data_IF_621283712852
#
_entry.id   IF_621283712852
#
_cell.length_a   1.000
_cell.length_b   1.000
_cell.length_c   1.000
_cell.angle_alpha   90.00
_cell.angle_beta   90.00
_cell.angle_gamma   90.00
#
_symmetry.space_group_name_H-M   'P 1'
#
loop_
_entity.id
_entity.type
_entity.pdbx_description
1 polymer ?
#
# COMPACT_ATOMS: atom_id res chain seq x y z
N UNK A 1 -25.10 -63.39 -20.19
CA UNK A 1 -27.04 -62.95 -19.68
C UNK A 1 -27.68 -61.69 -18.53
N UNK A 2 -27.76 -60.83 -19.10
CA UNK A 2 -28.19 -59.42 -18.82
C UNK A 2 -27.92 -58.28 -19.49
N UNK A 3 -28.68 -58.13 -20.62
CA UNK A 3 -28.19 -56.39 -21.26
C UNK A 3 -29.41 -56.14 -20.24
N UNK A 4 -29.23 -54.32 -19.92
CA UNK A 4 -30.59 -53.16 -19.91
C UNK A 4 -29.58 -51.96 -20.39
N UNK A 5 -30.80 -51.85 -20.98
CA UNK A 5 -31.22 -50.88 -22.36
C UNK A 5 -31.26 -49.19 -22.31
N UNK A 6 -30.60 -48.59 -23.21
CA UNK A 6 -31.01 -47.25 -22.91
C UNK A 6 -32.28 -47.03 -23.85
N UNK A 7 -32.61 -46.37 -23.04
CA UNK A 7 -33.56 -44.91 -23.50
C UNK A 7 -33.34 -43.52 -24.00
N UNK A 8 -33.44 -43.50 -25.08
CA UNK A 8 -34.43 -42.83 -25.32
C UNK A 8 -35.02 -41.23 -25.22
N UNK A 9 -34.76 -40.30 -25.63
CA UNK A 9 -35.09 -39.08 -25.00
C UNK A 9 -35.10 -38.57 -26.26
N UNK A 10 -35.83 -38.57 -27.53
CA UNK A 10 -35.59 -37.28 -28.62
C UNK A 10 -36.92 -37.10 -29.06
N UNK A 11 -37.12 -35.72 -29.12
CA UNK A 11 -37.84 -34.93 -29.69
C UNK A 11 -38.84 -33.74 -29.49
N UNK A 12 -38.35 -32.43 -29.95
CA UNK A 12 -39.45 -31.38 -29.93
C UNK A 12 -39.48 -30.56 -29.03
N UNK A 13 -38.53 -29.50 -29.31
CA UNK A 13 -39.15 -27.90 -29.60
C UNK A 13 -38.32 -27.49 -31.01
N UNK A 14 -38.66 -27.55 -32.04
CA UNK A 14 -38.36 -26.37 -32.98
C UNK A 14 -39.36 -25.60 -33.21
N UNK A 15 -39.58 -24.59 -32.29
CA UNK A 15 -40.48 -23.33 -33.30
C UNK A 15 -39.84 -21.89 -32.40
N UNK A 16 -38.82 -21.71 -33.22
CA UNK A 16 -38.79 -20.01 -32.67
C UNK A 16 -37.19 -19.35 -33.73
N UNK A 17 -37.65 -19.22 -34.96
CA UNK A 17 -36.74 -18.81 -35.84
C UNK A 17 -36.03 -17.06 -35.40
N UNK A 18 -35.17 -16.96 -35.05
CA UNK A 18 -34.55 -15.89 -36.56
C UNK A 18 -35.55 -14.41 -36.45
N UNK A 19 -35.23 -13.45 -35.07
CA UNK A 19 -35.42 -11.89 -35.74
C UNK A 19 -34.83 -11.47 -34.24
N UNK A 20 -33.54 -11.09 -34.10
CA UNK A 20 -32.79 -9.73 -33.38
C UNK A 20 -31.49 -10.03 -33.67
N UNK A 21 -31.17 -9.75 -34.51
CA UNK A 21 -29.74 -8.96 -35.07
C UNK A 21 -30.45 -7.74 -36.06
N UNK A 22 -30.60 -6.42 -34.84
CA UNK A 22 -30.90 -5.48 -35.53
C UNK A 22 -29.59 -4.68 -35.02
N UNK A 23 -28.65 -4.04 -35.70
CA UNK A 23 -27.54 -2.78 -35.93
C UNK A 23 -27.37 -2.32 -34.60
N UNK A 24 -26.84 -2.48 -33.84
CA UNK A 24 -25.70 -1.31 -32.95
C UNK A 24 -25.33 -0.61 -34.28
N UNK A 25 -26.21 0.51 -34.52
CA UNK A 25 -25.45 1.04 -35.49
C UNK A 25 -23.91 2.34 -34.61
N UNK A 26 -23.08 2.30 -35.67
CA UNK A 26 -22.02 3.12 -34.64
C UNK A 26 -22.68 4.84 -35.03
N UNK A 27 -22.55 5.44 -33.96
CA UNK A 27 -22.30 6.39 -34.40
C UNK A 27 -21.14 6.78 -33.21
N UNK A 28 -19.84 6.60 -33.79
CA UNK A 28 -19.17 7.46 -33.84
C UNK A 28 -19.32 8.99 -34.32
N UNK A 29 -18.83 9.87 -33.47
CA UNK A 29 -18.75 11.08 -34.09
C UNK A 29 -17.42 11.27 -34.72
N UNK A 30 -17.28 11.94 -36.17
CA UNK A 30 -15.98 12.42 -36.41
C UNK A 30 -15.19 12.70 -35.41
N UNK A 31 -14.03 11.70 -35.86
CA UNK A 31 -12.50 12.67 -35.34
C UNK A 31 -11.93 13.45 -36.15
N UNK A 32 -12.11 14.57 -35.59
CA UNK A 32 -11.63 16.17 -35.50
C UNK A 32 -10.29 15.48 -35.52
N UNK A 33 -9.55 15.98 -36.24
CA UNK A 33 -8.15 15.71 -36.52
C UNK A 33 -7.53 17.08 -35.98
N UNK A 34 -7.75 17.62 -35.11
CA UNK A 34 -6.90 19.38 -34.58
C UNK A 34 -5.25 18.73 -33.98
N UNK A 35 -4.42 18.87 -35.16
CA UNK A 35 -3.40 18.87 -34.46
C UNK A 35 -2.81 19.25 -33.48
N UNK A 36 -2.23 19.11 -32.41
CA UNK A 36 -1.09 19.56 -31.29
C UNK A 36 0.13 18.51 -31.76
N UNK A 37 0.82 19.16 -32.73
CA UNK A 37 2.60 19.04 -32.44
C UNK A 37 2.37 20.37 -32.34
N UNK A 38 2.58 20.16 -31.18
CA UNK A 38 3.77 21.43 -30.36
C UNK A 38 4.80 20.40 -29.87
N UNK A 39 5.77 20.34 -29.96
CA UNK A 39 7.05 19.96 -29.57
C UNK A 39 7.65 20.56 -28.34
N UNK A 40 7.24 19.55 -27.28
CA UNK A 40 7.55 20.57 -26.03
C UNK A 40 9.19 19.83 -25.35
N UNK A 41 10.15 21.01 -25.45
CA UNK A 41 11.45 20.25 -25.48
C UNK A 41 11.46 20.06 -23.58
N UNK A 42 11.73 18.47 -23.92
CA UNK A 42 12.32 18.07 -22.69
C UNK A 42 13.07 18.57 -21.68
N UNK A 43 13.71 19.72 -21.09
CA UNK A 43 14.22 20.33 -19.76
C UNK A 43 13.90 20.20 -18.67
N UNK A 44 14.07 18.79 -18.24
CA UNK A 44 13.77 18.49 -17.01
C UNK A 44 14.57 18.84 -15.87
N UNK A 45 14.59 20.09 -15.70
CA UNK A 45 15.33 20.34 -14.10
C UNK A 45 13.91 20.68 -13.47
N UNK A 46 13.64 19.95 -12.44
CA UNK A 46 13.25 20.20 -11.51
C UNK A 46 14.05 20.92 -10.43
N UNK A 47 13.80 22.51 -10.41
CA UNK A 47 14.33 23.45 -9.66
C UNK A 47 13.25 23.32 -8.82
N UNK A 48 13.51 22.84 -7.21
CA UNK A 48 12.97 22.84 -6.14
C UNK A 48 13.02 24.23 -5.73
N UNK A 49 11.68 25.15 -5.98
CA UNK A 49 11.37 26.40 -5.38
C UNK A 49 10.99 26.13 -4.02
N UNK A 50 12.56 26.62 -3.26
CA UNK A 50 11.45 26.90 -1.34
C UNK A 50 10.39 27.78 -1.28
N UNK A 51 9.40 26.91 -1.04
CA UNK A 51 8.04 27.35 -0.27
C UNK A 51 8.60 27.86 1.13
N UNK A 52 8.53 29.55 1.02
CA UNK A 52 9.00 30.17 1.91
C UNK A 52 7.15 29.74 2.68
N UNK A 53 7.55 29.73 4.51
CA UNK A 53 6.26 29.53 5.32
C UNK A 53 5.77 30.55 5.42
N UNK A 54 4.30 30.55 5.68
CA UNK A 54 3.39 31.67 5.05
C UNK A 54 3.14 32.26 6.85
N UNK A 55 3.59 33.87 6.52
CA UNK A 55 3.95 34.15 8.30
C UNK A 55 2.31 34.74 8.82
N UNK A 56 1.30 34.06 8.98
CA UNK A 56 0.32 34.52 9.31
C UNK A 56 -0.63 33.55 10.28
N UNK A 57 -0.02 33.45 11.61
CA UNK A 57 -1.22 33.37 12.44
C UNK A 57 -0.60 33.35 13.94
N UNK A 58 -1.59 33.89 14.40
CA UNK A 58 -1.49 35.07 16.09
C UNK A 58 -1.39 33.78 17.28
N UNK A 59 -0.28 34.10 18.02
CA UNK A 59 0.20 33.13 18.94
C UNK A 59 -1.31 33.82 20.03
N UNK A 60 -2.01 32.67 20.79
CA UNK A 60 -2.74 32.71 21.42
C UNK A 60 -1.81 32.29 22.81
N UNK A 61 -1.59 33.07 23.21
CA UNK A 61 -0.80 32.99 25.03
C UNK A 61 -2.36 33.09 26.04
N UNK A 62 -2.49 31.67 26.83
CA UNK A 62 -3.19 32.05 28.25
C UNK A 62 -2.91 30.87 28.73
N UNK A 63 -3.25 31.04 29.62
CA UNK A 63 -1.86 30.28 31.05
C UNK A 63 -2.31 29.41 31.91
N UNK A 64 -2.02 28.53 32.54
CA UNK A 64 -1.82 27.73 34.16
C UNK A 64 -2.88 26.44 34.27
N UNK A 65 -2.73 25.60 34.69
CA UNK A 65 -2.69 25.02 35.49
C UNK A 65 -3.90 23.49 35.42
N UNK A 66 -3.43 22.55 35.05
CA UNK A 66 -4.11 21.06 35.47
C UNK A 66 -3.22 20.26 35.80
N UNK A 67 -2.71 19.81 36.69
CA UNK A 67 -1.93 17.79 37.16
C UNK A 67 -0.65 18.00 36.69
N UNK A 68 0.11 17.88 37.45
CA UNK A 68 1.71 17.33 37.50
C UNK A 68 1.08 15.35 37.14
N UNK A 69 0.72 15.02 36.46
CA UNK A 69 0.68 13.67 35.74
C UNK A 69 1.76 13.71 34.91
N UNK A 70 3.12 13.86 35.54
CA UNK A 70 4.28 13.41 34.30
C UNK A 70 3.98 13.01 32.77
N UNK A 71 3.75 13.68 31.71
CA UNK A 71 4.47 12.94 30.63
C UNK A 71 5.27 12.27 30.38
N UNK A 72 5.40 11.16 30.78
CA UNK A 72 6.63 10.01 30.05
C UNK A 72 6.86 10.52 28.43
N UNK A 73 7.49 10.80 28.54
CA UNK A 73 7.86 11.23 26.82
C UNK A 73 7.58 9.81 25.65
N UNK A 74 6.19 9.77 25.74
CA UNK A 74 5.93 8.16 25.13
C UNK A 74 7.07 8.70 23.43
N UNK A 75 8.30 7.54 23.29
CA UNK A 75 8.87 7.99 22.04
C UNK A 75 8.42 7.19 21.29
N UNK A 76 7.01 7.10 21.01
CA UNK A 76 5.58 6.69 20.29
C UNK A 76 6.08 7.17 18.78
N UNK A 77 5.91 7.04 17.59
CA UNK A 77 5.39 7.44 16.03
C UNK A 77 4.32 6.55 15.86
N UNK A 78 3.67 8.09 15.88
CA UNK A 78 1.87 8.12 15.08
C UNK A 78 1.88 7.69 14.08
N UNK A 79 1.07 7.16 13.11
CA UNK A 79 0.53 6.94 12.15
C UNK A 79 -0.79 7.17 11.91
N UNK A 80 -1.56 7.02 10.15
CA UNK A 80 -3.04 7.32 10.18
C UNK A 80 -2.84 6.73 8.65
N UNK A 81 -4.20 6.44 8.41
CA UNK A 81 -4.43 6.02 6.78
C UNK A 81 -4.42 7.69 6.32
N UNK A 82 -4.91 7.44 4.87
CA UNK A 82 -4.69 8.89 4.31
C UNK A 82 -6.52 9.79 5.01
N UNK A 83 -7.55 9.40 5.45
CA UNK A 83 -8.48 9.81 5.60
C UNK A 83 -8.53 9.69 6.77
N UNK A 84 -7.35 9.94 8.05
CA UNK A 84 -7.25 9.82 9.29
C UNK A 84 -8.42 8.99 10.35
N UNK A 85 -9.15 8.16 9.42
CA UNK A 85 -10.01 7.18 10.19
C UNK A 85 -9.35 5.96 10.96
N UNK A 86 -8.10 5.54 10.60
CA UNK A 86 -7.64 4.56 11.12
C UNK A 86 -6.53 5.23 11.21
N UNK A 87 -5.89 4.94 13.11
CA UNK A 87 -4.90 5.39 13.30
C UNK A 87 -4.12 4.59 14.53
N UNK A 88 -3.17 4.70 14.69
CA UNK A 88 -2.02 3.97 15.42
C UNK A 88 -0.82 4.16 16.12
N UNK A 89 0.16 3.63 16.90
CA UNK A 89 1.19 4.23 17.23
C UNK A 89 2.16 3.07 17.08
N UNK A 90 3.50 3.20 16.78
CA UNK A 90 4.71 2.32 17.29
C UNK A 90 5.44 3.03 18.12
N UNK A 91 5.82 2.11 19.05
CA UNK A 91 6.92 2.98 20.02
C UNK A 91 8.63 2.34 19.84
N UNK A 92 8.97 3.23 18.84
CA UNK A 92 10.54 2.98 18.39
C UNK A 92 11.05 4.50 18.57
N UNK A 93 12.28 4.64 18.74
CA UNK A 93 13.01 5.45 18.65
C UNK A 93 13.64 5.44 17.32
N UNK A 94 13.38 4.77 16.63
CA UNK A 94 13.81 4.87 15.13
C UNK A 94 13.46 3.52 14.20
N UNK A 95 12.79 3.90 13.24
CA UNK A 95 12.11 2.28 12.54
C UNK A 95 13.31 2.38 11.03
N UNK A 96 13.70 1.33 10.49
CA UNK A 96 14.30 1.11 9.99
C UNK A 96 13.47 0.33 8.74
N UNK A 97 13.69 0.53 7.18
CA UNK A 97 12.62 0.22 6.37
C UNK A 97 13.20 -0.77 5.63
N UNK A 98 12.39 -1.78 5.18
CA UNK A 98 12.98 -2.53 3.60
C UNK A 98 11.77 -1.71 2.58
N UNK A 99 11.76 -2.04 1.21
CA UNK A 99 11.04 -1.52 -0.32
C UNK A 99 11.48 -2.98 -0.78
N UNK A 100 10.07 -3.60 -0.83
CA UNK A 100 9.79 -4.90 -1.13
C UNK A 100 9.27 -4.63 -2.75
N UNK A 101 10.12 -5.45 -3.61
CA UNK A 101 9.79 -5.08 -5.23
C UNK A 101 8.78 -6.33 -5.85
N UNK A 102 8.45 -7.39 -5.01
CA UNK A 102 7.43 -7.98 -5.73
C UNK A 102 6.46 -7.76 -6.63
N UNK A 103 5.79 -8.70 -7.81
CA UNK A 103 4.50 -7.85 -8.10
C UNK A 103 3.40 -8.10 -7.10
N UNK A 104 3.24 -8.67 -6.30
CA UNK A 104 2.07 -8.30 -5.20
C UNK A 104 2.66 -7.21 -4.28
N UNK A 105 3.40 -6.37 -4.00
CA UNK A 105 3.57 -5.86 -3.25
C UNK A 105 3.87 -4.19 -4.35
N UNK A 106 3.76 -4.28 -5.55
CA UNK A 106 3.88 -3.23 -6.75
C UNK A 106 2.05 -3.19 -6.98
N UNK A 107 2.02 -4.35 -6.83
CA UNK A 107 -0.36 -3.98 -7.24
C UNK A 107 -0.64 -3.82 -6.13
N UNK A 108 -0.06 -3.76 -5.01
CA UNK A 108 -0.38 -3.19 -3.46
C UNK A 108 -0.78 -1.33 -3.16
N UNK A 109 0.71 -1.31 -4.10
CA UNK A 109 1.03 0.33 -3.56
C UNK A 109 0.93 0.82 -4.63
N UNK A 110 0.83 0.59 -6.09
CA UNK A 110 0.81 1.08 -6.92
C UNK A 110 1.88 1.87 -7.25
N UNK A 111 3.13 1.55 -6.31
CA UNK A 111 4.52 1.76 -6.56
C UNK A 111 5.56 0.91 -7.16
N UNK A 112 6.84 1.21 -7.60
CA UNK A 112 7.76 0.01 -7.99
C UNK A 112 8.26 -0.61 -6.96
N UNK A 113 7.73 -0.59 -5.44
CA UNK A 113 7.97 -1.06 -4.41
C UNK A 113 6.94 -0.39 -3.47
N UNK A 114 6.54 -1.65 -2.06
CA UNK A 114 6.03 -1.17 -0.95
C UNK A 114 7.01 -1.30 0.18
N UNK A 115 7.09 0.52 0.63
CA UNK A 115 8.16 0.10 1.51
C UNK A 115 7.51 0.26 3.07
N UNK A 116 7.80 -0.39 3.88
CA UNK A 116 7.51 -1.04 5.00
C UNK A 116 8.63 -1.55 6.19
N UNK A 117 8.14 -1.56 6.88
CA UNK A 117 8.94 -1.91 8.32
C UNK A 117 7.93 -3.06 9.10
N UNK A 118 8.76 -3.99 10.05
CA UNK A 118 7.87 -4.91 11.12
C UNK A 118 8.47 -4.82 12.47
N UNK A 119 7.71 -4.49 13.23
CA UNK A 119 7.79 -4.19 14.43
C UNK A 119 7.40 -5.14 15.44
N UNK A 120 7.59 -5.57 16.85
CA UNK A 120 7.01 -6.38 17.29
C UNK A 120 5.62 -6.14 17.62
N UNK A 121 4.25 -6.95 17.89
CA UNK A 121 2.81 -6.65 18.35
C UNK A 121 3.24 -5.96 19.70
N UNK A 122 4.07 -6.17 20.61
CA UNK A 122 3.88 -5.77 21.85
C UNK A 122 4.65 -3.65 21.92
N UNK A 123 5.08 -3.36 20.49
CA UNK A 123 5.43 -2.09 20.33
C UNK A 123 4.15 -1.32 19.64
N UNK A 124 3.48 -2.37 18.84
CA UNK A 124 2.02 -1.51 18.32
C UNK A 124 0.84 -1.28 18.99
N UNK A 125 0.43 -0.33 18.96
CA UNK A 125 -1.28 0.12 19.29
C UNK A 125 -2.02 0.73 18.38
N UNK A 126 -2.96 0.34 18.17
CA UNK A 126 -4.49 1.06 17.69
C UNK A 126 -4.64 1.96 18.27
N UNK A 127 -4.69 3.11 17.61
CA UNK A 127 -5.39 4.65 18.77
C UNK A 127 -7.15 4.66 18.44
N UNK A 128 -7.63 4.36 17.18
CA UNK A 128 -8.59 4.48 16.33
C UNK A 128 -8.86 3.99 14.83
N UNK A 129 -10.14 3.38 14.92
CA UNK A 129 -10.49 2.56 13.29
C UNK A 129 -9.96 1.28 13.51
N UNK A 130 -9.36 0.53 14.18
CA UNK A 130 -9.04 -1.09 14.11
C UNK A 130 -10.45 -1.58 13.76
N UNK A 131 -11.35 -1.48 14.09
CA UNK A 131 -12.84 -2.69 14.15
C UNK A 131 -13.57 -2.22 12.60
N UNK A 132 -12.75 -1.09 11.94
CA UNK A 132 -12.98 -0.72 10.33
C UNK A 132 -12.37 -1.52 9.37
N UNK A 133 -11.27 -2.00 10.17
CA UNK A 133 -9.97 -2.56 8.46
C UNK A 133 -10.65 -3.69 8.17
N UNK A 134 -10.56 -3.36 6.63
CA UNK A 134 -10.71 -4.60 5.68
C UNK A 134 -9.55 -5.02 5.29
N UNK A 135 -9.97 -6.55 4.90
CA UNK A 135 -8.45 -7.72 4.82
C UNK A 135 -9.12 -8.11 2.97
N UNK A 136 -7.79 -8.23 3.09
CA UNK A 136 -7.68 -8.99 1.79
C UNK A 136 -6.51 -10.31 1.97
N UNK A 137 -6.95 -11.66 1.27
CA UNK A 137 -5.89 -12.43 2.09
C UNK A 137 -6.02 -13.30 0.58
N UNK A 138 -4.51 -13.80 -0.02
CA UNK A 138 -4.58 -14.81 -1.04
C UNK A 138 -4.16 -15.81 -0.81
N UNK A 139 -4.40 -17.19 -1.28
CA UNK A 139 -4.67 -18.38 -1.10
C UNK A 139 -2.22 -18.51 -1.40
N UNK A 140 -1.85 -18.90 -0.11
CA UNK A 140 -0.59 -18.74 -0.53
C UNK A 140 0.05 -17.58 0.65
N UNK A 141 -0.62 -17.11 1.27
CA UNK A 141 -0.73 -16.39 2.74
C UNK A 141 -0.46 -14.60 2.60
N UNK A 142 0.07 -14.19 1.16
CA UNK A 142 -0.37 -12.95 1.12
C UNK A 142 -1.37 -11.68 1.90
N UNK A 143 -1.24 -11.22 2.29
CA UNK A 143 -2.01 -10.21 3.18
C UNK A 143 -2.03 -8.48 3.12
N UNK A 144 -3.24 -8.42 2.76
CA UNK A 144 -3.55 -6.99 2.63
C UNK A 144 -4.56 -6.15 3.44
N UNK A 145 -4.00 -5.19 4.48
CA UNK A 145 -5.00 -5.03 5.01
C UNK A 145 -5.14 -3.50 4.60
N UNK A 146 -6.55 -3.09 4.29
CA UNK A 146 -6.47 -1.38 4.12
C UNK A 146 -8.18 -0.52 4.86
N UNK A 147 -7.74 0.84 4.87
CA UNK A 147 -9.15 1.53 5.49
C UNK A 147 -9.56 1.58 4.20
N UNK A 148 -11.03 1.00 4.37
CA UNK A 148 -12.69 0.63 3.62
C UNK A 148 -12.93 1.87 2.76
N UNK A 149 -12.31 3.11 3.32
CA UNK A 149 -12.92 4.89 2.73
C UNK A 149 -12.00 5.36 2.01
N UNK A 150 -10.63 5.01 2.53
CA UNK A 150 -9.33 5.74 1.48
C UNK A 150 -8.46 4.19 0.76
N UNK A 151 -8.49 3.32 1.30
CA UNK A 151 -8.27 2.33 0.01
C UNK A 151 -6.98 2.36 0.76
N UNK A 152 -6.34 3.00 1.77
CA UNK A 152 -4.56 3.37 1.94
C UNK A 152 -4.25 1.56 2.61
N UNK A 153 -3.37 1.13 2.19
CA UNK A 153 -2.69 -0.39 3.01
C UNK A 153 -2.78 0.27 4.47
N UNK A 154 -3.03 -0.72 5.38
CA UNK A 154 -2.83 -0.28 7.28
C UNK A 154 -2.24 -1.30 7.51
N UNK A 155 -1.20 -1.19 8.69
CA UNK A 155 -0.76 -2.19 9.93
C UNK A 155 -1.60 -3.31 9.55
N UNK A 156 -0.62 -4.63 9.28
CA UNK A 156 -1.29 -5.96 9.85
C UNK A 156 -0.62 -6.73 10.80
N UNK A 157 -1.30 -7.77 10.62
CA UNK A 157 -0.53 -8.95 11.92
C UNK A 157 0.39 -10.27 10.25
N UNK A 158 1.73 -10.14 11.07
CA UNK A 158 2.66 -11.05 10.06
C UNK A 158 2.31 -12.48 10.25
N UNK A 159 1.37 -13.14 9.74
CA UNK A 159 0.63 -14.11 9.85
C UNK A 159 0.73 -14.35 11.20
N UNK A 160 0.98 -15.94 11.89
CA UNK A 160 1.09 -16.11 13.33
C UNK A 160 2.33 -15.33 13.21
N UNK A 161 3.26 -15.30 13.45
CA UNK A 161 4.51 -14.46 14.13
C UNK A 161 3.75 -12.96 14.89
N UNK A 162 4.61 -13.14 16.04
CA UNK A 162 3.78 -11.74 16.91
C UNK A 162 4.76 -10.18 16.57
N UNK A 163 4.42 -10.41 15.00
CA UNK A 163 4.87 -9.18 14.45
C UNK A 163 4.08 -8.35 13.81
N UNK A 164 3.88 -7.35 13.64
CA UNK A 164 2.94 -6.27 12.97
C UNK A 164 3.69 -5.75 11.95
N UNK A 165 3.34 -5.64 10.10
CA UNK A 165 3.80 -5.04 9.23
C UNK A 165 3.29 -3.92 9.06
N UNK A 166 4.01 -2.72 8.91
CA UNK A 166 3.69 -1.65 9.44
C UNK A 166 3.93 -0.80 7.52
N UNK A 167 2.64 0.07 6.97
CA UNK A 167 3.09 0.46 6.26
C UNK A 167 4.22 1.78 5.90
N UNK A 168 5.41 2.32 5.66
CA UNK A 168 6.15 3.69 6.01
C UNK A 168 5.25 4.65 5.76
N UNK A 169 4.44 4.94 4.55
CA UNK A 169 3.98 5.77 4.29
C UNK A 169 2.93 6.22 5.02
N UNK A 170 2.01 5.20 5.95
CA UNK A 170 1.31 6.01 7.04
C UNK A 170 1.83 6.98 8.48
N UNK A 171 3.11 6.77 8.62
CA UNK A 171 3.79 7.32 10.04
C UNK A 171 3.84 8.57 9.52
N UNK A 172 3.94 9.81 10.17
CA UNK A 172 3.45 11.22 10.32
C UNK A 172 4.81 11.59 10.21
N UNK A 173 5.93 11.25 11.18
CA UNK A 173 6.91 11.75 11.42
C UNK A 173 8.21 11.07 11.07
N UNK A 174 8.01 10.21 9.66
CA UNK A 174 8.64 9.78 8.82
C UNK A 174 10.54 10.31 8.80
N UNK A 175 10.88 11.49 9.34
CA UNK A 175 12.35 12.09 9.00
C UNK A 175 13.42 11.35 9.21
N UNK A 176 13.57 10.49 10.20
CA UNK A 176 14.56 9.65 10.86
C UNK A 176 14.78 8.11 9.79
N UNK A 177 13.58 7.73 9.29
CA UNK A 177 13.91 6.32 9.00
C UNK A 177 14.38 6.46 7.45
N UNK A 178 15.41 5.22 7.71
CA UNK A 178 15.96 5.01 6.25
C UNK A 178 15.57 3.63 5.93
N UNK A 179 15.77 3.49 4.65
CA UNK A 179 15.68 2.31 4.17
C UNK A 179 16.78 1.61 3.77
N UNK A 180 17.18 0.33 4.54
CA UNK A 180 18.19 -0.40 4.85
C UNK A 180 18.10 -1.84 3.81
N UNK A 181 17.19 -2.23 3.39
CA UNK A 181 17.20 -3.40 2.50
C UNK A 181 16.56 -3.32 1.21
N UNK A 182 16.30 -3.62 0.07
CA UNK A 182 15.75 -3.71 -1.05
C UNK A 182 15.66 -5.17 -1.29
N UNK A 183 14.67 -5.73 -1.50
CA UNK A 183 13.58 -7.18 -1.24
C UNK A 183 13.08 -7.65 -2.65
N UNK A 184 13.67 -9.04 -3.38
CA UNK A 184 12.86 -9.09 -4.54
C UNK A 184 13.21 -8.45 -5.35
N UNK A 185 14.61 -7.97 -5.62
CA UNK A 185 15.05 -7.29 -6.84
C UNK A 185 15.12 -7.82 -8.12
N UNK A 186 15.23 -9.27 -8.43
CA UNK A 186 15.06 -9.99 -8.99
C UNK A 186 13.63 -9.79 -9.75
N UNK A 187 12.42 -9.37 -9.21
CA UNK A 187 11.32 -8.93 -9.60
C UNK A 187 11.15 -7.75 -9.87
N UNK A 188 12.10 -6.57 -10.05
CA UNK A 188 11.72 -5.18 -9.98
C UNK A 188 10.90 -4.90 -11.20
N UNK A 189 10.62 -4.08 -11.29
CA UNK A 189 9.76 -3.24 -12.18
C UNK A 189 10.78 -3.01 -13.56
N UNK A 190 10.45 -3.51 -14.61
CA UNK A 190 11.73 -2.55 -15.99
C UNK A 190 11.55 -1.18 -15.89
N UNK A 191 10.48 -0.40 -15.14
CA UNK A 191 10.65 0.78 -15.33
C UNK A 191 11.48 1.50 -14.16
N UNK A 192 11.50 0.55 -13.31
CA UNK A 192 12.24 1.52 -11.91
C UNK A 192 14.00 1.50 -12.20
N UNK A 193 13.99 3.05 -12.51
CA UNK A 193 15.86 3.06 -12.80
C UNK A 193 15.95 3.70 -11.23
N UNK A 194 16.12 3.54 -10.16
CA UNK A 194 16.13 3.92 -8.59
C UNK A 194 17.44 3.78 -8.61
N UNK A 195 18.92 4.06 -8.55
CA UNK A 195 19.54 3.64 -7.46
C UNK A 195 19.90 3.46 -6.11
N UNK A 196 20.12 2.16 -5.61
CA UNK A 196 19.79 1.64 -4.16
C UNK A 196 20.99 2.41 -3.30
N UNK A 197 20.91 2.85 -2.64
CA UNK A 197 22.11 2.99 -1.16
C UNK A 197 22.28 1.95 -0.13
N UNK A 198 21.30 0.90 -0.72
CA UNK A 198 20.82 -0.20 0.64
C UNK A 198 21.10 -1.30 -0.32
N UNK A 199 21.52 -2.47 0.40
CA UNK A 199 21.63 -3.87 0.04
C UNK A 199 20.48 -3.95 -0.74
N UNK A 200 20.82 -5.10 -1.81
CA UNK A 200 19.46 -5.55 -2.62
C UNK A 200 19.52 -7.24 -2.28
N UNK A 201 18.62 -7.59 -2.13
CA UNK A 201 18.70 -8.99 -2.08
C UNK A 201 17.42 -9.53 -3.82
N UNK A 202 17.76 -10.00 -4.08
CA UNK A 202 16.85 -11.24 -5.34
C UNK A 202 15.62 -11.84 -4.98
N UNK A 203 15.99 -12.23 -3.35
CA UNK A 203 14.63 -13.13 -2.99
C UNK A 203 14.47 -12.70 -1.97
N UNK A 204 13.49 -12.98 -1.01
CA UNK A 204 13.41 -12.38 0.29
C UNK A 204 14.44 -13.22 1.40
N UNK A 205 15.32 -12.69 2.30
CA UNK A 205 15.89 -13.27 3.30
C UNK A 205 14.92 -13.56 4.49
N UNK A 206 15.66 -15.05 4.90
CA UNK A 206 15.21 -15.60 6.15
C UNK A 206 14.40 -14.34 6.75
N UNK A 207 13.56 -14.64 7.80
CA UNK A 207 12.72 -14.01 8.72
C UNK A 207 13.69 -13.12 9.93
N UNK A 208 14.57 -14.11 10.41
CA UNK A 208 15.66 -13.65 11.33
C UNK A 208 16.66 -12.68 10.99
N UNK A 209 16.74 -13.16 9.65
CA UNK A 209 18.00 -12.07 8.64
C UNK A 209 17.19 -10.83 8.41
N UNK A 210 15.65 -11.28 8.08
CA UNK A 210 15.23 -9.75 7.96
C UNK A 210 14.92 -8.88 9.14
N UNK A 211 14.64 -9.48 10.20
CA UNK A 211 14.52 -8.72 11.71
C UNK A 211 16.03 -8.09 11.69
N UNK A 212 17.11 -8.76 11.40
CA UNK A 212 18.01 -8.19 11.88
C UNK A 212 18.51 -6.73 11.42
N UNK A 213 18.11 -7.25 9.99
CA UNK A 213 17.94 -5.24 9.28
C UNK A 213 17.34 -4.58 9.71
N UNK A 214 16.28 -4.68 10.04
CA UNK A 214 15.14 -3.84 10.63
C UNK A 214 15.30 -3.20 11.95
N UNK A 215 16.73 -4.15 12.58
CA UNK A 215 16.63 -3.52 13.69
C UNK A 215 17.10 -2.26 14.16
N UNK A 216 17.28 -0.83 14.39
CA UNK A 216 17.95 0.09 14.76
C UNK A 216 18.76 -0.29 15.86
N UNK A 217 20.14 -0.49 15.94
CA UNK A 217 20.72 -1.02 16.78
C UNK A 217 20.29 -0.70 18.33
N UNK A 218 20.16 -1.66 19.26
CA UNK A 218 20.17 -1.88 20.61
C UNK A 218 20.81 -3.28 20.82
#
# INVERSE_FOLDING_TARGET
>A
MGHLTKRHFDANVSHFGARASREIQRHQPPLQSSGFHAAFPVRSRCRSRSIAPDPARPLLQGDEGIGSLALARRNGMRGSCLCGRVVFEVAASGLRLYQCHCSLCRRQSGAMSNAATIVAASRFRWIAGADSVASWQREGGFRSDFCPTCGAPVPNPLRDLPYVWVPAGLIEDGGRMQVVAHLHTASKAAWDATATGAPCHDTQPDFPALLALLRADG
#
